data_IF_366955851671
#
_entry.id   IF_366955851671
#
_cell.length_a   1.000
_cell.length_b   1.000
_cell.length_c   1.000
_cell.angle_alpha   90.00
_cell.angle_beta   90.00
_cell.angle_gamma   90.00
#
_symmetry.space_group_name_H-M   'P 1'
#
loop_
_entity.id
_entity.type
_entity.pdbx_description
1 polymer ?
#
# COMPACT_ATOMS: atom_id res chain seq x y z
N UNK A 1 5.02 17.14 25.24
CA UNK A 1 4.60 15.60 24.44
C UNK A 1 5.46 14.35 25.25
N UNK A 2 4.85 13.87 24.75
CA UNK A 2 5.57 12.41 25.50
C UNK A 2 5.19 11.09 24.87
N UNK A 3 6.21 10.16 25.12
CA UNK A 3 5.90 8.76 24.91
C UNK A 3 4.86 7.72 25.46
N UNK A 4 4.73 8.76 27.40
CA UNK A 4 3.64 8.37 27.99
C UNK A 4 3.00 9.35 28.47
N UNK A 5 1.57 9.36 29.06
CA UNK A 5 0.83 9.62 29.80
C UNK A 5 1.08 10.05 31.04
N UNK A 6 0.96 11.45 32.17
CA UNK A 6 1.50 11.31 33.57
C UNK A 6 2.38 11.53 33.71
N UNK A 7 3.65 12.46 32.85
CA UNK A 7 5.64 13.22 33.03
C UNK A 7 5.35 13.51 33.23
N UNK A 8 4.43 14.70 33.32
CA UNK A 8 4.58 16.20 34.28
C UNK A 8 3.08 16.41 35.02
N UNK A 9 2.99 16.77 36.26
CA UNK A 9 1.99 16.86 36.85
C UNK A 9 1.93 18.16 36.53
N UNK A 10 -0.28 18.39 36.10
CA UNK A 10 -0.59 19.22 35.75
C UNK A 10 -2.01 19.31 36.06
N UNK A 11 -2.85 20.26 37.01
CA UNK A 11 -4.39 20.36 37.72
C UNK A 11 -4.82 19.80 36.42
N UNK A 12 -6.17 19.32 36.56
CA UNK A 12 -6.88 18.82 35.88
C UNK A 12 -7.90 20.12 35.10
N UNK A 13 -7.96 21.25 36.03
CA UNK A 13 -8.49 22.04 35.65
C UNK A 13 -7.81 23.28 34.61
N UNK A 14 -6.40 23.10 34.52
CA UNK A 14 -5.82 23.66 33.13
C UNK A 14 -5.90 22.68 31.95
N UNK A 15 -6.03 22.44 31.70
CA UNK A 15 -6.20 21.09 30.43
C UNK A 15 -7.46 21.18 29.76
N UNK A 16 -7.15 21.86 29.20
CA UNK A 16 -7.71 22.21 27.69
C UNK A 16 -8.60 20.95 26.72
N UNK A 17 -7.23 20.26 26.03
CA UNK A 17 -7.17 19.43 25.20
C UNK A 17 -6.54 18.18 25.92
N UNK A 18 -6.75 16.70 25.77
CA UNK A 18 -6.34 15.21 26.46
C UNK A 18 -6.35 14.54 24.75
N UNK A 19 -5.29 14.28 24.05
CA UNK A 19 -4.96 13.65 22.88
C UNK A 19 -3.41 12.97 22.76
N UNK A 20 -3.50 11.85 22.12
CA UNK A 20 -2.31 11.03 21.16
C UNK A 20 -2.50 11.06 19.59
N UNK A 21 -0.98 11.17 19.32
CA UNK A 21 -1.04 11.13 18.02
C UNK A 21 -1.45 9.86 17.41
N UNK A 22 -2.04 9.77 15.86
CA UNK A 22 -3.13 9.19 15.48
C UNK A 22 -1.89 8.55 13.98
N UNK A 23 -2.10 7.50 13.69
CA UNK A 23 -1.60 7.16 12.33
C UNK A 23 -1.94 8.19 11.03
N UNK A 24 -0.97 8.79 10.51
CA UNK A 24 -0.46 10.18 9.58
C UNK A 24 -1.46 11.22 10.41
N UNK A 25 -1.27 11.23 11.53
CA UNK A 25 -1.73 13.11 12.00
C UNK A 25 -0.63 13.67 12.20
N UNK A 26 -0.29 14.92 11.97
CA UNK A 26 0.64 15.61 12.68
C UNK A 26 -0.11 16.94 13.30
N UNK A 27 0.99 17.48 13.38
CA UNK A 27 0.53 19.03 14.37
C UNK A 27 2.26 19.82 14.48
N UNK A 28 1.79 21.25 14.39
CA UNK A 28 3.20 21.73 14.23
C UNK A 28 2.91 23.04 15.47
N UNK A 29 4.16 23.36 16.02
CA UNK A 29 3.90 24.27 17.16
C UNK A 29 5.10 25.65 16.14
N UNK A 30 4.30 26.83 16.01
CA UNK A 30 4.74 27.55 15.03
C UNK A 30 5.10 28.65 16.62
N UNK A 31 6.35 29.10 16.67
CA UNK A 31 6.39 29.58 17.84
C UNK A 31 6.60 31.36 17.41
N UNK A 32 6.75 31.37 15.93
CA UNK A 32 6.36 33.21 15.51
C UNK A 32 4.69 33.57 15.52
N UNK A 33 3.99 32.50 15.00
CA UNK A 33 2.69 32.71 15.32
C UNK A 33 2.02 32.88 16.73
N UNK A 34 2.54 31.64 17.67
CA UNK A 34 2.69 31.22 18.86
C UNK A 34 1.41 30.73 19.10
N UNK A 35 1.38 29.63 18.33
CA UNK A 35 0.19 28.62 18.16
C UNK A 35 0.22 27.83 17.92
N UNK A 36 -0.82 26.48 18.16
CA UNK A 36 -0.77 25.27 17.73
C UNK A 36 -1.22 25.19 16.32
N UNK A 37 -0.89 24.80 14.97
CA UNK A 37 -1.15 24.56 14.04
C UNK A 37 -1.83 23.12 13.85
N UNK A 38 -2.66 23.01 13.49
CA UNK A 38 -3.21 21.47 13.49
C UNK A 38 -3.06 20.61 12.04
N UNK A 39 -2.76 19.62 12.04
CA UNK A 39 -2.96 18.52 11.18
C UNK A 39 -3.31 18.87 9.56
N UNK A 40 -4.95 19.39 9.80
CA UNK A 40 -5.59 19.95 8.23
C UNK A 40 -4.88 20.79 7.62
N UNK A 41 -4.33 21.93 8.52
CA UNK A 41 -3.74 23.15 7.93
C UNK A 41 -2.85 23.35 7.58
N UNK A 42 -1.78 22.56 7.93
CA UNK A 42 -0.61 21.64 7.33
C UNK A 42 -0.45 21.17 5.88
N UNK A 43 -1.15 20.44 6.01
CA UNK A 43 -1.16 19.49 4.88
C UNK A 43 -2.19 20.32 3.61
N UNK A 44 -2.52 21.31 4.06
CA UNK A 44 -3.75 22.15 3.48
C UNK A 44 -2.24 23.17 2.93
N UNK A 45 -1.88 24.11 3.47
CA UNK A 45 -0.70 24.66 2.93
C UNK A 45 0.06 23.73 2.03
N UNK A 46 0.34 22.40 2.16
CA UNK A 46 1.57 21.94 1.39
C UNK A 46 0.52 21.30 0.22
N UNK A 47 -0.61 20.82 -0.27
CA UNK A 47 -0.92 20.39 -1.21
C UNK A 47 -1.79 21.51 -1.81
N UNK A 48 -1.62 22.76 -1.46
CA UNK A 48 -2.18 23.75 -2.33
C UNK A 48 -1.27 24.12 -2.96
N UNK A 49 0.23 24.28 -2.47
CA UNK A 49 1.51 25.00 -3.07
C UNK A 49 1.79 24.85 -4.30
N UNK A 50 1.20 23.63 -4.76
CA UNK A 50 1.31 23.52 -6.42
C UNK A 50 0.47 22.77 -6.82
N UNK A 51 -0.19 22.35 -8.36
CA UNK A 51 -1.34 21.11 -9.02
C UNK A 51 -1.13 20.44 -8.70
N UNK A 52 -0.76 19.45 -7.70
CA UNK A 52 -0.27 18.07 -7.82
C UNK A 52 -1.59 17.24 -8.66
N UNK A 53 -2.52 17.57 -8.78
CA UNK A 53 -4.11 16.75 -9.52
C UNK A 53 -4.10 16.77 -10.32
N UNK A 54 -3.70 17.69 -10.80
CA UNK A 54 -3.43 17.96 -12.58
C UNK A 54 -2.24 17.02 -12.97
N UNK A 55 -0.96 17.42 -12.56
CA UNK A 55 0.12 16.38 -12.89
C UNK A 55 -0.10 14.94 -12.95
N UNK A 56 -0.45 14.90 -11.90
CA UNK A 56 -1.24 13.16 -11.51
C UNK A 56 -1.94 12.53 -12.71
N UNK A 57 -2.94 13.66 -13.01
CA UNK A 57 -4.01 13.29 -14.60
C UNK A 57 -3.47 13.42 -15.57
N UNK A 58 -2.11 14.40 -15.72
CA UNK A 58 -1.85 14.61 -17.40
C UNK A 58 -0.26 13.20 -17.19
N UNK A 59 0.27 13.35 -15.51
CA UNK A 59 1.11 12.19 -16.72
C UNK A 59 1.24 10.77 -16.30
N UNK A 60 0.38 10.38 -15.52
CA UNK A 60 0.13 8.89 -15.05
C UNK A 60 -0.69 8.81 -16.06
N UNK A 61 -0.37 7.12 -16.93
CA UNK A 61 -1.36 6.38 -17.91
C UNK A 61 -1.59 4.94 -16.48
N UNK A 62 -2.99 5.00 -16.25
CA UNK A 62 -2.98 3.48 -15.27
C UNK A 62 -3.13 2.90 -16.83
N UNK A 63 -1.98 1.41 -16.03
CA UNK A 63 -1.93 -0.24 -17.17
C UNK A 63 -2.94 -0.48 -17.82
N UNK A 64 -3.96 -0.14 -17.14
CA UNK A 64 -5.59 -0.93 -17.71
C UNK A 64 -5.79 -0.20 -18.42
N UNK A 65 -5.44 1.20 -19.04
CA UNK A 65 -5.96 2.54 -20.05
C UNK A 65 -4.98 1.54 -21.44
N UNK A 66 -3.69 1.22 -20.95
CA UNK A 66 -2.96 0.89 -22.00
C UNK A 66 -3.42 -0.57 -22.31
N UNK A 67 -3.51 -1.46 -21.87
CA UNK A 67 -3.79 -3.20 -22.19
C UNK A 67 -4.85 -3.17 -23.11
N UNK A 68 -5.05 -3.46 -24.22
CA UNK A 68 -5.67 -4.03 -25.12
C UNK A 68 -6.37 -5.52 -24.61
N UNK A 69 -7.67 -5.59 -24.23
CA UNK A 69 -8.25 -6.44 -23.66
C UNK A 69 -8.84 -7.47 -24.44
N UNK A 70 -8.18 -7.65 -26.30
CA UNK A 70 -7.63 -8.34 -27.07
C UNK A 70 -6.45 -8.78 -27.24
N UNK A 71 -5.57 -8.92 -25.95
CA UNK A 71 -4.34 -9.69 -25.78
C UNK A 71 -5.06 -11.46 -25.86
N UNK A 72 -4.37 -11.68 -27.49
CA UNK A 72 -4.75 -13.05 -27.90
C UNK A 72 -5.16 -14.30 -26.89
N UNK A 73 -5.99 -14.81 -26.24
CA UNK A 73 -5.60 -16.00 -25.75
C UNK A 73 -4.82 -17.27 -26.11
N UNK A 74 -3.80 -17.30 -25.87
CA UNK A 74 -3.10 -18.34 -26.66
C UNK A 74 -3.75 -19.04 -26.60
N UNK A 75 -3.05 -19.62 -27.93
CA UNK A 75 -4.20 -21.01 -28.64
C UNK A 75 -3.21 -22.64 -27.86
N UNK A 76 -3.95 -23.01 -27.68
CA UNK A 76 -3.27 -24.43 -27.11
C UNK A 76 -2.82 -25.05 -28.75
N UNK A 77 -1.93 -25.21 -28.23
CA UNK A 77 -0.85 -25.93 -29.10
C UNK A 77 -1.06 -27.21 -29.05
N UNK A 78 -0.64 -28.29 -30.18
CA UNK A 78 -0.27 -29.53 -29.51
C UNK A 78 0.88 -30.02 -28.66
N UNK A 79 1.87 -29.19 -29.00
CA UNK A 79 3.02 -29.16 -28.33
C UNK A 79 3.23 -28.47 -26.82
N UNK A 80 2.40 -28.19 -26.06
CA UNK A 80 2.04 -27.61 -25.13
C UNK A 80 2.74 -28.55 -23.80
N UNK A 81 2.92 -30.03 -23.46
CA UNK A 81 3.06 -30.73 -22.80
C UNK A 81 5.04 -30.39 -23.45
N UNK A 82 5.20 -30.55 -24.41
CA UNK A 82 6.77 -30.66 -24.60
C UNK A 82 7.57 -29.43 -24.25
N UNK A 83 6.60 -28.40 -24.62
CA UNK A 83 7.12 -26.74 -23.67
C UNK A 83 7.32 -27.13 -22.38
N UNK A 84 6.29 -27.40 -21.91
CA UNK A 84 6.24 -27.73 -20.23
C UNK A 84 7.29 -28.60 -19.55
N UNK A 85 7.79 -29.33 -20.54
CA UNK A 85 8.99 -29.96 -19.93
C UNK A 85 9.84 -29.43 -20.45
N UNK A 86 10.16 -28.97 -21.55
CA UNK A 86 11.34 -28.05 -21.39
C UNK A 86 11.50 -27.06 -20.53
N UNK A 87 10.85 -26.18 -20.29
CA UNK A 87 11.09 -25.54 -19.17
C UNK A 87 10.88 -25.82 -17.36
N UNK A 88 10.87 -27.17 -17.49
CA UNK A 88 11.09 -27.80 -16.43
C UNK A 88 10.02 -27.78 -15.56
N UNK A 89 8.67 -27.87 -16.22
CA UNK A 89 7.30 -28.10 -15.12
C UNK A 89 7.05 -29.77 -15.18
N UNK A 90 7.28 -29.74 -13.73
CA UNK A 90 6.86 -31.55 -13.58
C UNK A 90 5.45 -31.49 -13.00
N UNK A 91 4.94 -32.93 -12.69
CA UNK A 91 3.60 -33.09 -12.01
C UNK A 91 3.26 -32.82 -10.76
N UNK A 92 4.42 -32.24 -9.99
CA UNK A 92 4.34 -32.26 -8.98
C UNK A 92 4.16 -30.65 -8.90
N UNK A 93 5.02 -29.86 -9.53
CA UNK A 93 4.70 -28.24 -9.66
C UNK A 93 3.20 -27.67 -10.13
N UNK A 94 2.55 -29.00 -11.27
CA UNK A 94 1.72 -28.35 -11.82
C UNK A 94 0.30 -28.73 -10.25
N UNK A 95 0.75 -29.50 -9.57
CA UNK A 95 -0.09 -30.13 -8.65
C UNK A 95 -0.43 -29.55 -7.12
N UNK A 96 1.06 -29.15 -6.77
CA UNK A 96 1.66 -28.58 -5.27
C UNK A 96 1.84 -27.10 -5.42
N UNK A 97 1.93 -26.67 -6.71
CA UNK A 97 2.56 -25.06 -6.82
C UNK A 97 1.22 -24.50 -7.42
N UNK A 98 0.57 -24.98 -8.63
CA UNK A 98 -0.32 -24.30 -9.83
C UNK A 98 -1.75 -24.20 -9.55
N UNK A 99 -2.52 -25.21 -9.12
CA UNK A 99 -3.33 -25.90 -9.05
C UNK A 99 -3.63 -24.92 -7.35
N UNK A 100 -3.15 -25.22 -6.59
CA UNK A 100 -3.97 -24.19 -5.24
C UNK A 100 -3.57 -22.12 -5.99
N UNK A 101 -2.78 -21.80 -6.48
CA UNK A 101 -3.00 -20.59 -6.82
C UNK A 101 -4.16 -20.32 -7.60
N UNK A 102 -4.18 -21.12 -8.33
CA UNK A 102 -5.63 -20.84 -9.56
C UNK A 102 -6.89 -21.41 -8.50
N UNK A 103 -6.88 -22.33 -7.78
CA UNK A 103 -8.38 -22.62 -7.04
C UNK A 103 -8.65 -22.00 -5.68
N UNK A 104 -7.25 -21.71 -5.18
CA UNK A 104 -7.36 -21.20 -3.64
C UNK A 104 -6.78 -19.57 -3.33
N UNK A 105 -6.54 -18.82 -4.91
CA UNK A 105 -5.72 -17.61 -4.98
C UNK A 105 -5.06 -17.58 -3.99
N UNK A 106 -4.57 -18.26 -3.29
CA UNK A 106 -3.06 -18.01 -2.04
C UNK A 106 -1.71 -18.97 -2.98
N UNK A 107 -0.51 -18.45 -2.06
CA UNK A 107 0.70 -19.33 -2.73
C UNK A 107 0.38 -20.82 -1.91
N UNK A 108 1.11 -21.54 -2.28
CA UNK A 108 0.78 -22.97 -1.79
C UNK A 108 1.71 -23.21 -0.75
N UNK A 109 1.31 -23.93 0.12
CA UNK A 109 1.41 -24.41 1.50
C UNK A 109 2.44 -25.69 1.48
N UNK A 110 3.74 -25.24 1.18
CA UNK A 110 4.30 -26.49 1.68
C UNK A 110 4.98 -26.63 3.70
N UNK A 111 5.26 -27.99 4.00
CA UNK A 111 5.43 -28.43 5.09
C UNK A 111 6.51 -29.27 5.11
N UNK A 112 7.93 -29.11 4.82
CA UNK A 112 9.13 -30.03 5.00
C UNK A 112 9.90 -29.10 3.95
N UNK A 113 10.68 -28.52 4.87
CA UNK A 113 12.11 -28.41 4.38
C UNK A 113 13.41 -29.36 5.40
N UNK A 114 14.17 -30.06 4.50
CA UNK A 114 14.74 -30.47 4.63
C UNK A 114 16.22 -30.81 3.41
#
# INVERSE_FOLDING_TARGET
MASEVGVLPVDPKNVLMKGRLQPGKMFLIDFEEGRMVPDEEIKEKIYKADPYRKWTKEQIVALEEITDEKASKPKLTDDLISRMQAFGYTVETMQFMLLPIVRELRDPLGSMGK
#
